data_IF_647307345940
#
_entry.id   IF_647307345940
#
_cell.length_a   1.000
_cell.length_b   1.000
_cell.length_c   1.000
_cell.angle_alpha   90.00
_cell.angle_beta   90.00
_cell.angle_gamma   90.00
#
_symmetry.space_group_name_H-M   'P 1'
#
loop_
_entity.id
_entity.type
_entity.pdbx_description
1 polymer ?
#
# COMPACT_ATOMS: atom_id res chain seq x y z
N UNK A 1 -9.42 -16.05 -4.58
CA UNK A 1 -9.35 -17.90 -4.80
C UNK A 1 -8.55 -18.75 -3.96
N UNK A 2 -9.24 -19.59 -3.30
CA UNK A 2 -8.62 -20.88 -1.86
C UNK A 2 -6.80 -20.66 -2.28
N UNK A 3 -6.34 -20.19 -3.08
CA UNK A 3 -5.22 -20.31 -3.71
C UNK A 3 -3.95 -19.49 -2.92
N UNK A 4 -4.83 -17.98 -2.43
CA UNK A 4 -4.02 -16.97 -2.11
C UNK A 4 -2.99 -16.90 -1.02
N UNK A 5 -3.22 -18.39 -0.14
CA UNK A 5 -2.62 -18.74 0.79
C UNK A 5 -0.60 -19.14 -0.10
N UNK A 6 -0.79 -19.36 -1.29
CA UNK A 6 0.60 -19.49 -2.07
C UNK A 6 1.45 -18.17 -2.11
N UNK A 7 0.76 -17.48 -2.46
CA UNK A 7 1.24 -15.86 -2.67
C UNK A 7 2.76 -15.94 -1.82
N UNK A 8 3.49 -15.39 -2.55
CA UNK A 8 4.94 -15.03 -1.62
C UNK A 8 5.19 -13.57 -1.87
N UNK A 9 3.97 -12.73 -1.77
CA UNK A 9 4.30 -11.02 -1.56
C UNK A 9 4.91 -10.88 -0.49
N UNK A 10 5.99 -9.67 -0.84
CA UNK A 10 6.40 -9.25 0.32
C UNK A 10 6.21 -7.78 0.30
N UNK A 11 6.48 -7.09 1.26
CA UNK A 11 6.90 -5.52 1.11
C UNK A 11 7.53 -5.06 2.11
N UNK A 12 8.70 -3.92 1.61
CA UNK A 12 9.60 -3.38 2.70
C UNK A 12 9.93 -2.37 1.87
N UNK A 13 10.64 -1.53 2.80
CA UNK A 13 11.83 -0.31 2.73
C UNK A 13 12.69 -0.78 1.65
N UNK A 14 13.73 0.07 0.81
CA UNK A 14 14.93 0.67 0.70
C UNK A 14 15.39 2.15 0.59
N UNK A 15 16.14 2.53 1.67
CA UNK A 15 16.06 4.55 1.95
C UNK A 15 15.13 4.41 1.65
N UNK A 16 14.41 5.60 1.45
CA UNK A 16 13.29 6.31 1.26
C UNK A 16 12.11 5.81 0.40
N UNK A 17 12.29 4.77 -0.46
CA UNK A 17 11.48 4.23 -1.40
C UNK A 17 10.52 3.06 -0.45
N UNK A 18 8.93 2.68 -0.69
CA UNK A 18 8.69 1.82 -0.04
C UNK A 18 8.31 0.58 -1.41
N UNK A 19 8.37 -0.50 -1.11
CA UNK A 19 8.17 -1.68 -2.53
C UNK A 19 7.28 -2.63 -1.80
N UNK A 20 5.85 -2.93 -2.68
CA UNK A 20 5.07 -3.43 -2.50
C UNK A 20 4.98 -4.71 -4.08
N UNK A 21 5.05 -5.81 -3.19
CA UNK A 21 4.62 -7.08 -4.60
C UNK A 21 2.60 -6.97 -4.58
N UNK A 22 2.43 -6.75 -5.76
CA UNK A 22 1.14 -7.20 -6.23
C UNK A 22 0.85 -8.17 -7.02
N UNK A 23 -0.65 -8.27 -7.03
CA UNK A 23 -0.42 -9.89 -7.82
C UNK A 23 -0.73 -9.49 -9.29
N UNK A 24 -0.84 -10.33 -10.44
CA UNK A 24 -0.69 -10.38 -11.72
C UNK A 24 -1.94 -9.81 -12.43
N UNK A 25 -3.06 -10.16 -11.77
CA UNK A 25 -4.25 -9.88 -12.67
C UNK A 25 -4.83 -8.34 -12.19
N UNK A 26 -5.14 -7.33 -13.43
CA UNK A 26 -5.63 -6.27 -12.96
C UNK A 26 -6.79 -6.15 -11.72
N UNK A 27 -7.93 -7.06 -12.02
CA UNK A 27 -9.37 -7.17 -10.85
C UNK A 27 -8.29 -7.21 -9.12
N UNK A 28 -7.39 -8.02 -9.18
CA UNK A 28 -6.71 -8.44 -7.55
C UNK A 28 -5.86 -7.42 -7.61
N UNK A 29 -5.05 -6.73 -8.63
CA UNK A 29 -4.77 -5.51 -8.18
C UNK A 29 -4.80 -4.42 -7.53
N UNK A 30 -6.30 -3.83 -7.66
CA UNK A 30 -7.03 -3.65 -7.58
C UNK A 30 -7.81 -3.94 -6.02
N UNK A 31 -8.25 -4.68 -5.93
CA UNK A 31 -8.50 -5.15 -4.26
C UNK A 31 -7.92 -5.23 -3.65
N UNK A 32 -6.16 -5.24 -3.92
CA UNK A 32 -5.13 -5.80 -3.31
C UNK A 32 -4.85 -4.03 -2.75
N UNK A 33 -4.80 -3.19 -3.58
CA UNK A 33 -4.47 -1.64 -3.23
C UNK A 33 -5.77 -1.23 -2.55
N UNK A 34 -6.72 -1.37 -3.01
CA UNK A 34 -7.90 -1.03 -2.05
C UNK A 34 -7.80 -1.24 -0.27
N UNK A 35 -7.11 -2.34 0.08
CA UNK A 35 -6.81 -3.12 1.09
C UNK A 35 -5.50 -2.55 1.57
N UNK A 36 -4.43 -2.24 1.06
CA UNK A 36 -3.29 -1.61 1.79
C UNK A 36 -2.66 -0.40 1.51
N UNK A 37 -3.84 0.94 0.43
CA UNK A 37 -3.36 1.81 0.23
C UNK A 37 -3.38 2.91 1.04
N UNK A 38 -4.29 2.64 1.75
CA UNK A 38 -4.64 3.48 2.71
C UNK A 38 -3.48 4.07 4.04
N UNK A 39 -2.74 2.61 4.24
CA UNK A 39 -1.17 2.37 4.83
C UNK A 39 0.04 3.37 4.31
N UNK A 40 -0.17 3.40 3.29
CA UNK A 40 1.05 4.34 2.22
C UNK A 40 1.40 5.21 2.68
N UNK A 41 0.31 6.18 2.77
CA UNK A 41 1.12 7.60 2.35
C UNK A 41 1.69 8.23 4.02
N UNK A 42 1.20 7.36 5.09
CA UNK A 42 2.08 7.45 6.57
C UNK A 42 3.56 6.77 6.61
N UNK A 43 3.42 5.47 5.96
CA UNK A 43 4.53 5.15 5.52
C UNK A 43 5.89 5.60 4.85
N UNK A 44 4.66 6.37 4.25
CA UNK A 44 5.90 7.36 3.09
C UNK A 44 6.28 8.38 3.92
N UNK A 45 5.61 9.16 4.80
CA UNK A 45 6.06 10.16 6.01
C UNK A 45 6.95 9.47 6.96
N UNK A 46 6.82 8.77 7.54
CA UNK A 46 8.06 7.75 8.42
C UNK A 46 9.08 7.15 7.50
N UNK A 47 9.31 7.18 6.61
CA UNK A 47 10.41 7.05 5.95
C UNK A 47 11.22 8.27 5.31
N UNK A 48 10.60 9.39 5.76
CA UNK A 48 11.57 10.39 5.36
C UNK A 48 11.14 10.76 3.64
N UNK A 49 10.18 10.09 3.29
CA UNK A 49 9.79 10.44 1.56
C UNK A 49 8.60 11.77 1.47
N UNK A 50 8.31 11.63 0.05
CA UNK A 50 7.17 13.09 0.01
C UNK A 50 5.93 12.43 0.77
N UNK A 51 5.48 13.71 0.99
CA UNK A 51 4.06 14.29 2.04
C UNK A 51 3.08 13.89 0.59
N UNK A 52 2.06 12.16 0.94
CA UNK A 52 1.05 12.23 -0.34
C UNK A 52 -0.21 12.72 0.49
N UNK A 53 -1.04 13.49 -0.41
CA UNK A 53 -2.17 13.21 0.00
C UNK A 53 -3.44 12.10 -1.54
N UNK A 54 -4.60 12.24 -0.20
CA UNK A 54 -5.04 11.07 -1.71
C UNK A 54 -6.89 11.44 -1.80
N UNK A 55 -7.18 11.15 -3.29
CA UNK A 55 -8.51 11.26 -2.90
C UNK A 55 -9.69 11.01 -2.18
N UNK A 56 -10.09 10.80 -1.46
CA UNK A 56 -11.05 10.67 -0.79
C UNK A 56 -12.07 9.34 -1.07
N UNK A 57 -12.50 10.28 -2.13
CA UNK A 57 -13.43 9.25 -3.20
C UNK A 57 -13.10 7.52 -3.55
N UNK A 58 -12.02 7.48 -3.25
CA UNK A 58 -11.16 6.25 -4.15
C UNK A 58 -10.27 5.96 -2.93
N UNK A 59 -9.18 6.44 -1.71
CA UNK A 59 -9.07 5.96 -0.63
C UNK A 59 -8.98 7.48 0.12
N UNK A 60 -9.11 6.88 1.83
CA UNK A 60 -8.80 8.03 2.43
C UNK A 60 -7.35 7.46 3.63
N UNK A 61 -6.03 8.34 3.36
CA UNK A 61 -5.07 7.64 3.93
C UNK A 61 -5.02 7.90 5.37
N UNK A 62 -4.62 6.60 6.16
CA UNK A 62 -4.81 7.05 7.57
C UNK A 62 -3.56 7.37 8.45
N UNK A 63 -3.43 8.19 9.44
CA UNK A 63 -2.47 8.69 10.03
C UNK A 63 -2.97 8.56 11.30
N UNK A 64 -2.40 8.41 12.46
CA UNK A 64 -2.85 8.11 13.69
C UNK A 64 -2.42 9.74 14.05
N UNK A 65 -3.21 10.18 15.74
CA UNK A 65 -3.10 11.26 15.89
C UNK A 65 -1.93 10.92 17.08
N UNK A 66 -0.92 12.14 17.19
CA UNK A 66 0.07 12.07 17.79
C UNK A 66 -0.28 12.02 19.53
#
# INVERSE_FOLDING_TARGET
VPTAILSRQVAGTRGSSLIINLPGKPAAIRTCLDAVFAAVPYCIDLIGGARLDTNPEFCTAFRPKA
#
